data_IF_892645786804
#
_entry.id   IF_892645786804
#
_cell.length_a   1.000
_cell.length_b   1.000
_cell.length_c   1.000
_cell.angle_alpha   90.00
_cell.angle_beta   90.00
_cell.angle_gamma   90.00
#
_symmetry.space_group_name_H-M   'P 1'
#
loop_
_entity.id
_entity.type
_entity.pdbx_description
1 polymer ?
#
# COMPACT_ATOMS: atom_id res chain seq x y z
N UNK A 1 23.48 -6.27 1.00
CA UNK A 1 23.50 -5.16 -0.09
C UNK A 1 23.05 -6.28 -1.04
N UNK A 2 22.38 -5.93 -2.06
CA UNK A 2 21.39 -6.55 -2.88
C UNK A 2 21.11 -5.66 -4.05
N UNK A 3 21.73 -6.28 -5.44
CA UNK A 3 20.98 -5.28 -6.62
C UNK A 3 19.69 -5.59 -7.21
N UNK A 4 19.44 -4.31 -8.02
CA UNK A 4 18.10 -4.56 -8.80
C UNK A 4 18.53 -4.06 -9.98
N UNK A 5 17.95 -4.79 -11.39
CA UNK A 5 18.38 -4.34 -12.73
C UNK A 5 17.02 -4.34 -13.33
N UNK A 6 16.63 -3.39 -14.40
CA UNK A 6 15.45 -3.51 -15.30
C UNK A 6 16.09 -3.29 -16.49
N UNK A 7 16.07 -3.82 -18.09
CA UNK A 7 15.83 -3.72 -18.48
C UNK A 7 14.72 -2.74 -19.24
N UNK A 8 15.06 -2.11 -20.60
CA UNK A 8 13.74 -1.37 -21.19
C UNK A 8 14.46 -1.09 -22.56
N UNK A 9 13.13 -0.60 -23.37
CA UNK A 9 13.53 -0.21 -24.46
C UNK A 9 12.93 1.18 -24.84
N UNK A 10 12.90 2.14 -25.69
CA UNK A 10 13.10 3.26 -26.23
C UNK A 10 11.92 4.03 -25.43
N UNK A 11 10.63 3.17 -25.24
CA UNK A 11 9.44 4.25 -24.73
C UNK A 11 10.04 4.54 -22.99
N UNK A 12 10.82 4.10 -22.48
CA UNK A 12 11.27 4.55 -20.87
C UNK A 12 12.64 5.53 -21.39
N UNK A 13 12.16 6.24 -20.33
CA UNK A 13 13.74 7.10 -20.32
C UNK A 13 14.41 6.36 -19.18
N UNK A 14 15.88 6.70 -18.87
CA UNK A 14 16.93 6.40 -17.89
C UNK A 14 16.34 6.30 -17.04
N UNK A 15 15.68 7.39 -16.12
CA UNK A 15 15.37 7.46 -14.90
C UNK A 15 14.17 7.42 -14.43
N UNK A 16 13.00 6.50 -15.66
CA UNK A 16 11.95 5.42 -14.73
C UNK A 16 12.51 4.23 -15.07
N UNK A 17 12.98 3.75 -15.71
CA UNK A 17 13.73 2.49 -15.76
C UNK A 17 14.75 2.53 -14.43
N UNK A 18 15.55 3.46 -14.19
CA UNK A 18 16.32 3.22 -13.01
C UNK A 18 15.41 3.19 -11.87
N UNK A 19 14.34 3.64 -11.32
CA UNK A 19 13.40 3.62 -10.59
C UNK A 19 12.80 2.13 -10.67
N UNK A 20 12.42 1.30 -11.42
CA UNK A 20 12.07 0.02 -11.51
C UNK A 20 12.80 -0.89 -10.78
N UNK A 21 14.48 -0.49 -11.02
CA UNK A 21 15.02 -1.26 -10.67
C UNK A 21 15.65 -0.84 -9.23
N UNK A 22 15.25 0.43 -8.57
CA UNK A 22 15.18 0.61 -7.25
C UNK A 22 14.32 -0.39 -6.42
N UNK A 23 12.81 -0.72 -7.21
CA UNK A 23 12.10 -1.14 -6.50
C UNK A 23 12.45 -2.72 -6.71
N UNK A 24 13.02 -3.06 -7.57
CA UNK A 24 13.67 -4.53 -8.04
C UNK A 24 14.48 -4.95 -7.13
N UNK A 25 15.54 -3.64 -6.61
CA UNK A 25 16.73 -3.93 -5.42
C UNK A 25 16.01 -4.02 -3.98
N UNK A 26 14.84 -3.50 -3.60
CA UNK A 26 14.19 -3.05 -2.72
C UNK A 26 13.07 -4.85 -2.27
N UNK A 27 12.80 -5.42 -3.54
CA UNK A 27 12.30 -6.83 -3.54
C UNK A 27 13.28 -7.15 -3.23
N UNK A 28 14.34 -8.43 -3.97
CA UNK A 28 15.27 -8.90 -3.96
C UNK A 28 16.12 -8.44 -2.28
N UNK A 29 16.09 -7.20 -1.55
CA UNK A 29 16.56 -7.22 -0.24
C UNK A 29 15.61 -8.28 0.57
N UNK A 30 14.16 -7.91 0.74
CA UNK A 30 13.09 -8.70 1.18
C UNK A 30 13.13 -9.81 1.24
N UNK A 31 13.66 -10.30 -0.04
CA UNK A 31 13.45 -11.58 -0.62
C UNK A 31 14.44 -13.11 -0.20
N UNK A 32 15.95 -11.97 0.22
CA UNK A 32 16.21 -12.65 0.58
C UNK A 32 16.98 -12.79 2.25
N UNK A 33 15.75 -12.21 3.11
CA UNK A 33 15.60 -12.20 4.97
C UNK A 33 13.86 -13.15 4.75
N UNK A 34 12.89 -13.04 4.26
CA UNK A 34 11.83 -13.56 4.33
C UNK A 34 11.45 -15.14 3.44
N UNK A 35 11.23 -15.80 4.16
CA UNK A 35 11.11 -17.03 3.13
C UNK A 35 10.11 -16.82 2.11
N UNK A 36 9.92 -17.24 0.83
CA UNK A 36 9.55 -17.64 -0.32
C UNK A 36 7.58 -17.39 -0.26
N UNK A 37 6.62 -17.22 1.37
CA UNK A 37 5.50 -17.17 1.12
C UNK A 37 4.89 -16.31 0.82
N UNK A 38 5.70 -15.43 0.23
CA UNK A 38 5.26 -13.54 -0.37
C UNK A 38 4.73 -14.18 -1.61
N UNK A 39 3.44 -14.03 -1.40
CA UNK A 39 2.45 -13.93 -3.52
C UNK A 39 2.77 -12.44 -3.23
N UNK A 40 3.70 -12.27 -4.14
CA UNK A 40 3.90 -11.02 -4.94
C UNK A 40 2.67 -10.80 -5.84
N UNK A 41 1.90 -10.12 -5.42
CA UNK A 41 0.42 -9.50 -6.20
C UNK A 41 1.34 -8.40 -7.42
N UNK A 42 2.04 -8.65 -8.41
CA UNK A 42 2.48 -7.51 -9.22
C UNK A 42 0.95 -7.07 -10.25
N UNK A 43 0.35 -6.52 -10.07
CA UNK A 43 -1.16 -6.27 -10.34
C UNK A 43 -0.48 -4.83 -11.39
N UNK A 44 -0.28 -5.39 -12.62
CA UNK A 44 -0.04 -4.93 -13.50
C UNK A 44 -1.44 -4.10 -14.14
N UNK A 45 -1.76 -2.65 -13.40
CA UNK A 45 -3.44 -2.18 -13.80
C UNK A 45 -2.67 -1.91 -15.45
N UNK A 46 -3.39 -1.82 -15.81
CA UNK A 46 -2.84 -1.57 -17.23
C UNK A 46 -4.60 -0.77 -18.18
N UNK A 47 -4.28 0.52 -18.57
CA UNK A 47 -5.50 0.79 -19.16
C UNK A 47 -5.43 1.31 -20.42
N UNK A 48 -6.36 0.87 -21.07
CA UNK A 48 -6.70 0.74 -22.62
C UNK A 48 -7.19 2.52 -22.51
N UNK A 49 -6.06 3.79 -22.76
CA UNK A 49 -7.15 5.36 -23.09
C UNK A 49 -6.65 4.97 -24.37
N UNK A 50 -7.56 5.84 -25.26
CA UNK A 50 -7.45 5.79 -26.88
C UNK A 50 -6.32 5.35 -27.27
N UNK A 51 -6.52 4.42 -27.43
CA UNK A 51 -5.55 3.15 -28.55
C UNK A 51 -4.17 2.65 -27.69
N UNK A 52 -3.64 3.58 -26.26
CA UNK A 52 -2.63 3.21 -25.99
C UNK A 52 -2.61 2.90 -24.34
N UNK A 53 -1.97 1.85 -24.43
CA UNK A 53 -1.90 1.06 -23.07
C UNK A 53 -0.82 1.57 -22.21
N UNK A 54 -1.43 2.69 -21.17
CA UNK A 54 -0.89 2.81 -20.03
C UNK A 54 -0.59 2.24 -18.65
N UNK A 55 0.64 0.89 -18.76
CA UNK A 55 0.80 0.63 -17.51
C UNK A 55 0.99 0.89 -16.20
N UNK A 56 0.53 1.31 -15.66
CA UNK A 56 1.29 2.19 -14.23
C UNK A 56 1.25 0.69 -13.15
N UNK A 57 2.76 0.32 -13.17
CA UNK A 57 3.27 -0.23 -12.05
C UNK A 57 3.50 0.08 -11.05
N UNK A 58 2.45 0.04 -9.85
CA UNK A 58 2.65 0.26 -8.30
C UNK A 58 3.22 -1.23 -7.75
N UNK A 59 4.24 -1.33 -7.92
CA UNK A 59 5.26 -2.22 -6.67
C UNK A 59 4.33 -1.80 -5.58
N UNK A 60 3.69 -2.99 -4.90
CA UNK A 60 2.79 -3.13 -3.84
C UNK A 60 4.08 -2.94 -2.69
N UNK A 61 4.76 -1.99 -2.17
CA UNK A 61 5.49 -2.16 -0.97
C UNK A 61 4.48 -2.65 0.25
N UNK A 62 2.84 -2.83 -0.15
CA UNK A 62 1.84 -3.50 0.80
C UNK A 62 2.43 -4.95 0.84
N UNK A 63 2.17 -5.81 0.11
CA UNK A 63 2.51 -7.40 0.22
C UNK A 63 3.92 -7.36 1.09
N UNK A 64 4.36 -6.54 1.58
CA UNK A 64 5.18 -6.80 2.22
C UNK A 64 5.57 -6.83 3.84
N UNK A 65 4.28 -5.42 4.15
CA UNK A 65 3.64 -5.46 5.13
C UNK A 65 4.06 -6.28 6.63
N UNK A 66 3.54 -7.60 6.20
CA UNK A 66 2.77 -8.43 6.90
C UNK A 66 4.74 -9.48 7.83
N UNK A 67 5.33 -9.17 6.71
CA UNK A 67 7.00 -10.39 6.68
C UNK A 67 8.34 -9.78 6.42
N UNK A 68 8.03 -8.34 6.11
CA UNK A 68 9.67 -7.68 6.85
C UNK A 68 9.38 -6.07 6.22
N UNK A 69 10.24 -5.39 6.66
CA UNK A 69 10.35 -3.80 6.38
C UNK A 69 11.50 -3.62 6.33
N UNK A 70 11.69 -2.52 4.95
CA UNK A 70 12.96 -2.24 4.70
C UNK A 70 13.49 -0.72 5.49
N UNK A 71 14.39 -0.84 6.70
CA UNK A 71 15.39 0.62 7.34
C UNK A 71 16.06 0.74 6.63
N UNK A 72 16.69 1.65 7.08
CA UNK A 72 18.02 2.78 6.35
C UNK A 72 18.25 2.68 5.05
N UNK A 73 17.72 2.45 4.11
CA UNK A 73 17.93 1.68 2.73
C UNK A 73 18.28 2.96 2.40
N UNK A 74 19.93 2.34 1.86
CA UNK A 74 20.61 3.54 0.87
C UNK A 74 20.74 3.04 -0.63
N UNK A 75 20.49 3.72 -1.60
CA UNK A 75 21.20 3.43 -2.68
C UNK A 75 22.76 3.83 -3.01
N UNK A 76 23.42 2.67 -3.14
CA UNK A 76 24.70 2.70 -3.22
C UNK A 76 25.61 3.18 -4.64
N UNK A 77 25.06 2.56 -5.27
CA UNK A 77 24.88 2.48 -6.98
C UNK A 77 24.42 2.56 -8.19
N UNK A 78 24.47 3.56 -8.66
CA UNK A 78 23.53 3.38 -10.40
C UNK A 78 24.25 3.42 -11.56
N UNK A 79 24.02 2.71 -12.04
CA UNK A 79 24.62 2.58 -13.46
C UNK A 79 23.51 2.16 -15.06
N UNK A 80 23.65 2.72 -15.63
CA UNK A 80 22.40 2.57 -16.92
C UNK A 80 23.97 2.25 -17.74
N UNK A 81 23.69 1.08 -18.46
CA UNK A 81 24.34 0.17 -18.94
C UNK A 81 23.69 -0.86 -20.37
N UNK A 82 24.07 -0.83 -21.35
CA UNK A 82 23.47 -1.86 -22.81
C UNK A 82 24.50 -3.31 -22.68
N UNK A 83 24.08 -3.87 -22.77
CA UNK A 83 24.40 -5.15 -23.12
C UNK A 83 23.61 -6.60 -24.66
N UNK A 84 23.99 -7.51 -24.54
CA UNK A 84 23.35 -8.20 -25.76
C UNK A 84 21.62 -8.08 -25.82
N UNK A 85 21.10 -7.89 -24.70
CA UNK A 85 19.76 -8.43 -24.16
C UNK A 85 18.75 -6.60 -24.38
N UNK A 86 19.88 -6.04 -24.36
CA UNK A 86 19.66 -4.29 -24.63
C UNK A 86 19.69 -3.79 -23.33
N UNK A 87 19.43 -1.97 -23.45
CA UNK A 87 19.33 -1.13 -22.58
C UNK A 87 19.03 -1.60 -20.97
N UNK A 88 19.92 -1.61 -19.77
CA UNK A 88 19.24 -1.57 -18.56
C UNK A 88 19.96 -0.77 -17.65
N UNK A 89 19.06 -0.35 -16.77
CA UNK A 89 19.63 0.25 -15.03
C UNK A 89 19.84 -0.61 -14.49
N UNK A 90 20.94 -0.50 -13.72
CA UNK A 90 21.60 -1.47 -12.12
C UNK A 90 21.71 -0.44 -11.11
N UNK A 91 20.57 -0.90 -10.29
CA UNK A 91 20.87 -0.36 -8.64
C UNK A 91 21.81 -1.20 -7.65
N UNK A 92 22.48 -0.44 -7.16
CA UNK A 92 22.66 -1.65 -5.55
C UNK A 92 22.09 -0.63 -4.62
N UNK A 93 21.64 -1.50 -3.60
CA UNK A 93 20.62 -1.16 -2.39
C UNK A 93 21.39 -1.90 -1.45
N UNK A 94 21.62 -0.84 -0.05
CA UNK A 94 22.06 -1.75 1.01
C UNK A 94 21.12 -1.09 2.14
N UNK A 95 20.66 -2.18 3.02
CA UNK A 95 18.86 -1.56 3.89
C UNK A 95 19.05 -2.79 4.99
N UNK A 96 18.59 -2.41 6.45
CA UNK A 96 18.39 -2.95 7.22
C UNK A 96 16.92 -3.84 7.19
N UNK A 97 16.70 -5.06 7.75
CA UNK A 97 15.28 -5.74 7.29
C UNK A 97 14.92 -5.99 8.50
N UNK A 98 13.92 -5.56 9.35
CA UNK A 98 12.76 -5.92 9.92
C UNK A 98 12.27 -7.33 9.98
N UNK A 99 12.28 -7.99 10.66
CA UNK A 99 11.57 -8.97 10.71
C UNK A 99 10.43 -9.09 11.97
N UNK A 100 9.20 -9.56 11.47
CA UNK A 100 8.10 -9.91 12.40
C UNK A 100 8.51 -10.53 13.39
N UNK A 101 7.84 -10.52 14.68
CA UNK A 101 8.43 -11.02 16.06
C UNK A 101 7.86 -12.49 16.23
N UNK A 102 6.81 -12.63 15.12
CA UNK A 102 5.99 -14.15 15.31
C UNK A 102 5.77 -14.45 13.30
N UNK A 103 5.22 -15.72 13.74
CA UNK A 103 4.70 -15.91 12.36
C UNK A 103 2.73 -15.70 12.34
N UNK A 104 2.43 -15.48 11.33
CA UNK A 104 1.10 -15.15 11.28
C UNK A 104 0.34 -16.23 11.42
N UNK A 105 -0.62 -15.85 12.28
CA UNK A 105 -2.10 -16.85 11.99
C UNK A 105 -2.73 -17.32 11.30
N UNK A 106 -2.77 -18.38 9.94
CA UNK A 106 -3.31 -18.91 9.26
C UNK A 106 -5.15 -18.39 9.49
N UNK A 107 -5.39 -19.30 10.79
CA UNK A 107 -6.40 -18.73 10.97
C UNK A 107 -7.42 -17.04 11.31
N UNK A 108 -6.46 -16.02 11.25
CA UNK A 108 -6.40 -14.56 11.11
C UNK A 108 -6.70 -14.24 10.17
N UNK A 109 -7.83 -14.18 9.33
CA UNK A 109 -7.42 -13.54 8.11
C UNK A 109 -9.13 -12.48 7.89
N UNK A 110 -8.54 -11.54 6.87
CA UNK A 110 -9.93 -10.32 6.86
C UNK A 110 -10.18 -10.49 5.41
N UNK A 111 -11.44 -10.26 5.25
CA UNK A 111 -11.59 -9.98 3.73
C UNK A 111 -12.24 -9.08 3.37
N UNK A 112 -12.04 -8.47 2.67
CA UNK A 112 -13.02 -6.79 2.55
C UNK A 112 -13.46 -6.54 0.98
N UNK A 113 -14.30 -5.62 0.58
CA UNK A 113 -14.94 -5.37 -0.78
C UNK A 113 -15.14 -4.40 -0.98
N UNK A 114 -14.80 -3.28 -1.96
CA UNK A 114 -15.17 -2.12 -2.20
C UNK A 114 -16.47 -2.17 -3.35
N UNK A 115 -17.30 -1.42 -2.56
CA UNK A 115 -18.28 -1.16 -3.97
C UNK A 115 -18.81 0.21 -3.59
N UNK A 116 -18.83 0.71 -4.76
CA UNK A 116 -18.56 0.38 -6.26
C UNK A 116 -17.01 0.60 -6.50
N UNK A 117 -16.30 -0.71 -7.36
CA UNK A 117 -14.75 0.16 -7.80
C UNK A 117 -14.60 0.55 -8.27
N UNK A 118 -15.13 1.44 -8.62
CA UNK A 118 -15.14 3.05 -9.82
C UNK A 118 -15.67 3.89 -8.90
N UNK A 119 -15.26 5.11 -8.76
CA UNK A 119 -16.26 6.21 -7.67
C UNK A 119 -16.28 7.25 -8.70
N UNK A 120 -16.98 8.03 -9.38
CA UNK A 120 -17.03 9.61 -9.30
C UNK A 120 -17.08 10.59 -8.08
N UNK A 121 -16.61 11.83 -8.72
CA UNK A 121 -16.01 12.33 -7.66
C UNK A 121 -17.72 13.10 -6.99
N UNK A 122 -18.81 13.19 -7.51
CA UNK A 122 -20.05 14.00 -7.15
C UNK A 122 -20.92 12.58 -6.56
N UNK A 123 -20.43 11.24 -6.98
CA UNK A 123 -21.23 10.23 -6.78
C UNK A 123 -20.16 9.35 -5.42
N UNK A 124 -19.79 10.01 -4.50
CA UNK A 124 -18.95 9.52 -3.42
C UNK A 124 -20.40 8.85 -2.59
N UNK A 125 -21.08 9.47 -1.94
CA UNK A 125 -22.02 8.72 -1.73
C UNK A 125 -22.18 7.42 -1.31
N UNK A 126 -22.15 6.80 -2.52
CA UNK A 126 -22.08 5.44 -2.09
C UNK A 126 -21.01 4.14 -2.61
N UNK A 127 -20.04 5.50 -1.93
CA UNK A 127 -18.81 4.39 -1.16
C UNK A 127 -19.19 3.68 -0.23
N UNK A 128 -18.77 2.34 0.01
CA UNK A 128 -18.87 1.56 0.90
C UNK A 128 -17.84 0.20 0.51
N UNK A 129 -16.74 0.03 2.49
CA UNK A 129 -16.21 -1.41 2.34
C UNK A 129 -17.25 -1.87 2.71
N UNK A 130 -17.26 -3.24 2.47
CA UNK A 130 -17.87 -4.32 3.23
C UNK A 130 -16.49 -5.22 3.70
N UNK A 131 -17.24 -5.67 4.73
CA UNK A 131 -15.77 -6.75 5.07
C UNK A 131 -15.95 -7.95 6.29
N UNK A 132 -15.70 -8.61 6.69
CA UNK A 132 -15.53 -9.56 7.79
C UNK A 132 -14.15 -10.20 8.39
N UNK A 133 -13.81 -10.13 9.57
CA UNK A 133 -12.59 -11.19 10.06
C UNK A 133 -12.91 -12.04 10.70
N UNK A 134 -11.92 -12.78 10.42
CA UNK A 134 -12.61 -14.32 11.27
C UNK A 134 -12.46 -14.32 12.41
N UNK A 135 -11.92 -13.48 13.41
CA UNK A 135 -11.90 -13.03 15.15
C UNK A 135 -12.15 -11.84 15.16
N UNK A 136 -13.19 -11.66 16.08
CA UNK A 136 -13.13 -9.80 16.97
C UNK A 136 -12.08 -9.70 17.19
N UNK A 137 -12.30 -8.29 16.89
CA UNK A 137 -10.91 -7.20 16.17
C UNK A 137 -11.32 -5.90 16.15
N UNK A 138 -10.27 -5.30 17.06
CA UNK A 138 -10.24 -3.61 16.85
C UNK A 138 -9.55 -3.09 15.10
N UNK A 139 -10.58 -2.54 14.50
CA UNK A 139 -10.55 -2.20 12.70
C UNK A 139 -10.06 -0.96 12.71
N UNK A 140 -8.63 -0.70 11.99
CA UNK A 140 -8.25 0.59 11.62
C UNK A 140 -8.48 0.67 9.99
N UNK A 141 -9.05 1.47 9.34
CA UNK A 141 -8.68 1.64 8.26
C UNK A 141 -8.14 3.20 7.58
N UNK A 142 -7.25 2.85 6.74
CA UNK A 142 -6.05 3.66 6.35
C UNK A 142 -6.35 3.83 4.74
N UNK A 143 -6.83 5.58 4.84
CA UNK A 143 -6.16 5.76 3.37
C UNK A 143 -5.32 6.12 2.54
N UNK A 144 -4.36 6.24 1.74
CA UNK A 144 -3.40 6.03 0.95
C UNK A 144 -3.59 6.71 -0.66
N UNK A 145 -3.37 7.93 -0.70
CA UNK A 145 -3.49 9.10 -1.69
C UNK A 145 -1.83 9.53 -2.33
N UNK A 146 -1.18 8.19 -3.22
CA UNK A 146 0.18 8.66 -3.68
C UNK A 146 0.76 9.96 -4.28
N UNK A 147 -0.90 10.32 -4.90
CA UNK A 147 -0.41 11.41 -6.17
C UNK A 147 -0.39 12.80 -4.98
N UNK A 148 -0.89 12.94 -3.68
CA UNK A 148 -0.97 14.09 -3.03
C UNK A 148 0.32 13.96 -1.70
N UNK A 149 0.19 12.68 -1.08
CA UNK A 149 1.44 12.11 -0.41
C UNK A 149 1.72 11.02 -0.28
N UNK A 150 3.30 11.17 -0.44
CA UNK A 150 3.89 9.48 -0.82
C UNK A 150 3.81 8.94 0.81
N UNK A 151 3.94 9.73 1.89
CA UNK A 151 4.47 9.27 3.31
C UNK A 151 3.86 9.51 4.09
N UNK A 152 2.69 9.46 3.70
CA UNK A 152 1.50 9.38 4.90
C UNK A 152 0.20 8.76 4.74
N UNK A 153 -0.19 7.98 5.57
CA UNK A 153 -2.12 7.72 5.43
C UNK A 153 -2.53 8.64 6.29
N UNK A 154 -3.72 8.52 5.58
CA UNK A 154 -4.92 8.78 5.92
C UNK A 154 -5.67 7.72 7.29
N UNK A 155 -6.01 8.14 8.63
CA UNK A 155 -6.50 7.64 9.67
C UNK A 155 -7.45 7.56 9.24
N UNK A 156 -8.77 7.04 8.43
CA UNK A 156 -10.24 6.90 8.55
C UNK A 156 -10.63 6.70 9.42
N UNK A 157 -10.73 5.78 10.20
CA UNK A 157 -11.60 5.44 11.54
C UNK A 157 -11.03 6.26 12.20
N UNK A 158 -9.84 6.98 12.37
CA UNK A 158 -10.12 8.25 13.65
C UNK A 158 -11.02 9.07 13.69
N UNK A 159 -12.03 9.49 12.76
CA UNK A 159 -12.87 10.35 12.34
C UNK A 159 -14.14 9.40 12.80
N UNK A 160 -14.52 8.07 13.21
CA UNK A 160 -15.51 7.74 13.66
C UNK A 160 -15.34 6.74 15.56
N UNK A 161 -16.69 6.89 15.98
CA UNK A 161 -16.49 6.38 17.12
C UNK A 161 -17.11 4.86 17.26
N UNK A 162 -17.05 4.04 15.91
CA UNK A 162 -18.17 2.86 15.82
C UNK A 162 -16.77 1.90 16.10
N UNK A 163 -15.97 2.33 16.23
CA UNK A 163 -14.59 1.07 15.90
C UNK A 163 -13.59 1.45 16.83
N UNK A 164 -14.47 1.49 17.94
CA UNK A 164 -13.30 1.56 19.22
C UNK A 164 -13.52 0.44 19.85
N UNK A 165 -14.73 -0.18 19.83
CA UNK A 165 -14.92 -1.80 20.28
C UNK A 165 -14.60 -2.67 19.14
N UNK A 166 -14.25 -4.46 19.36
CA UNK A 166 -14.14 -5.20 18.36
C UNK A 166 -15.13 -5.74 17.76
N UNK A 167 -14.94 -6.00 16.38
CA UNK A 167 -16.07 -6.55 15.47
C UNK A 167 -16.23 -7.43 14.91
N UNK A 168 -16.64 -7.72 14.01
CA UNK A 168 -15.92 -9.74 13.06
C UNK A 168 -16.68 -8.62 11.79
N UNK A 169 -17.77 -8.00 11.64
CA UNK A 169 -18.16 -7.42 10.61
C UNK A 169 -17.87 -5.61 10.06
N UNK A 170 -17.22 -5.26 8.73
CA UNK A 170 -16.92 -4.24 8.99
C UNK A 170 -17.89 -3.62 7.57
N UNK A 171 -18.32 -2.36 8.28
CA UNK A 171 -18.86 -1.81 7.34
C UNK A 171 -18.29 -0.12 7.62
N UNK A 172 -18.16 0.48 6.21
CA UNK A 172 -17.31 1.79 6.50
C UNK A 172 -17.90 2.66 4.90
N UNK A 173 -17.98 3.75 5.20
CA UNK A 173 -18.17 4.36 6.31
C UNK A 173 -19.26 3.96 7.42
N UNK A 174 -19.78 4.15 8.35
CA UNK A 174 -20.67 3.56 9.26
C UNK A 174 -21.73 4.15 8.84
N UNK A 175 -23.45 3.72 9.39
CA UNK A 175 -24.36 3.88 8.94
C UNK A 175 -24.76 5.40 9.11
N UNK A 176 -25.19 6.44 8.42
CA UNK A 176 -25.75 7.73 8.03
C UNK A 176 -24.50 8.39 8.14
N UNK A 177 -23.27 8.24 8.10
CA UNK A 177 -21.78 8.39 7.43
C UNK A 177 -21.30 8.73 6.10
N UNK A 178 -20.59 9.89 5.40
CA UNK A 178 -20.51 9.97 4.33
C UNK A 178 -18.97 10.23 4.37
N UNK A 179 -17.94 9.21 3.54
CA UNK A 179 -16.93 9.93 2.76
C UNK A 179 -16.70 10.47 2.05
N UNK A 180 -16.08 11.76 2.07
CA UNK A 180 -16.29 12.52 0.91
C UNK A 180 -14.90 12.03 0.25
N UNK A 181 -14.98 12.06 -1.11
CA UNK A 181 -13.69 11.48 -1.73
C UNK A 181 -13.24 12.44 -2.94
N UNK A 182 -12.17 13.44 -2.58
CA UNK A 182 -11.64 14.29 -3.15
C UNK A 182 -10.48 13.92 -4.45
N UNK A 183 -10.84 14.51 -5.36
CA UNK A 183 -10.08 14.02 -6.69
C UNK A 183 -8.54 15.01 -6.68
N UNK A 184 -7.25 14.76 -6.74
CA UNK A 184 -6.32 15.92 -6.48
C UNK A 184 -6.07 16.65 -7.41
N UNK A 185 -6.08 18.11 -7.11
CA UNK A 185 -5.97 19.09 -7.96
C UNK A 185 -5.13 19.28 -9.13
N UNK A 186 -3.57 18.57 -8.40
CA UNK A 186 -2.47 18.88 -9.56
C UNK A 186 -2.52 17.37 -10.56
N UNK A 187 -3.66 16.74 -10.69
CA UNK A 187 -3.18 15.22 -11.75
C UNK A 187 -4.16 15.60 -12.78
N UNK A 188 -3.63 15.63 -14.17
CA UNK A 188 -3.60 15.92 -15.31
C UNK A 188 -4.62 14.88 -15.96
N UNK A 189 -4.71 13.67 -15.28
CA UNK A 189 -5.45 12.29 -15.63
C UNK A 189 -7.22 12.95 -15.59
N UNK A 190 -7.89 11.64 -16.18
CA UNK A 190 -9.33 11.75 -15.56
C UNK A 190 -9.54 10.91 -14.75
N UNK A 191 -8.27 10.15 -13.87
CA UNK A 191 -9.15 9.06 -13.19
C UNK A 191 -7.36 9.31 -12.55
N UNK A 192 -7.88 9.09 -10.60
CA UNK A 192 -6.38 8.59 -10.01
C UNK A 192 -7.06 6.97 -9.37
N UNK A 193 -5.78 6.10 -8.67
CA UNK A 193 -6.05 5.15 -8.47
C UNK A 193 -5.83 5.63 -6.60
N UNK A 194 -6.49 5.30 -5.76
CA UNK A 194 -6.50 5.41 -4.27
C UNK A 194 -6.71 4.05 -3.79
N UNK A 195 -5.83 4.02 -2.92
CA UNK A 195 -5.51 2.64 -2.17
C UNK A 195 -6.34 3.29 -0.30
N UNK A 196 -7.09 1.89 0.22
CA UNK A 196 -7.48 1.56 1.37
C UNK A 196 -6.99 -0.08 1.59
N UNK A 197 -6.11 0.56 3.52
CA UNK A 197 -6.11 -0.08 3.52
C UNK A 197 -6.37 -0.95 5.33
N UNK A 198 -6.80 -1.65 5.19
CA UNK A 198 -7.75 -2.39 6.19
C UNK A 198 -7.06 -2.75 7.58
N UNK A 199 -6.97 -3.16 8.58
CA UNK A 199 -5.88 -3.47 9.35
C UNK A 199 -6.78 -4.06 10.56
N UNK A 200 -6.91 -5.10 10.90
CA UNK A 200 -7.63 -5.97 12.45
C UNK A 200 -6.59 -6.28 13.00
N UNK A 201 -6.93 -6.00 14.52
CA UNK A 201 -5.87 -5.98 15.75
C UNK A 201 -6.59 -6.78 16.45
N UNK A 202 -6.22 -7.85 17.22
CA UNK A 202 -6.95 -8.76 18.01
C UNK A 202 -7.32 -7.79 19.68
N UNK A 203 -5.78 -6.92 19.59
CA UNK A 203 -6.01 -6.34 20.65
C UNK A 203 -6.38 -4.63 20.62
N UNK A 204 -6.45 -4.30 22.05
CA UNK A 204 -6.95 -3.43 22.01
C UNK A 204 -5.96 -2.22 22.02
N UNK A 205 -5.20 -1.80 20.93
CA UNK A 205 -4.10 -1.39 20.40
C UNK A 205 -4.50 -0.40 19.71
N UNK A 206 -4.12 0.74 19.59
CA UNK A 206 -4.31 2.35 18.66
C UNK A 206 -3.38 2.61 17.68
N UNK A 207 -3.75 2.65 16.67
CA UNK A 207 -2.55 3.01 15.36
C UNK A 207 -1.97 4.88 15.86
N UNK A 208 -1.37 4.82 16.04
CA UNK A 208 -0.43 5.98 16.82
C UNK A 208 -0.58 7.50 16.04
N UNK A 209 -1.78 7.73 15.10
CA UNK A 209 -2.23 8.66 14.43
C UNK A 209 -1.93 10.07 15.06
N UNK A 210 -1.88 11.21 14.10
CA UNK A 210 -1.55 12.33 14.77
C UNK A 210 -2.29 13.37 14.03
N UNK A 211 -2.99 14.11 14.80
CA UNK A 211 -3.80 15.10 14.08
C UNK A 211 -2.94 16.42 13.31
N UNK A 212 -3.27 16.57 12.09
CA UNK A 212 -2.61 17.75 11.30
C UNK A 212 -3.86 18.44 10.95
N UNK A 213 -3.56 19.50 10.97
CA UNK A 213 -5.22 20.79 10.78
C UNK A 213 -6.31 20.36 10.86
N UNK A 214 -6.83 19.85 9.68
CA UNK A 214 -7.77 19.24 9.69
C UNK A 214 -8.06 17.59 9.22
N UNK A 215 -6.90 16.65 9.03
CA UNK A 215 -6.83 15.59 8.94
C UNK A 215 -5.99 14.61 10.20
N UNK A 216 -6.44 13.59 9.92
CA UNK A 216 -5.46 12.47 10.96
C UNK A 216 -4.82 11.50 10.12
N UNK A 217 -3.47 11.37 9.95
CA UNK A 217 -2.62 10.50 9.60
C UNK A 217 -1.36 10.00 10.39
N UNK A 218 -0.68 9.46 9.68
CA UNK A 218 0.41 8.12 10.12
C UNK A 218 1.61 8.39 9.17
N UNK A 219 2.54 8.97 9.49
CA UNK A 219 3.51 8.40 8.45
C UNK A 219 3.90 7.03 8.41
N UNK A 220 4.15 6.78 6.89
CA UNK A 220 4.32 5.44 6.78
C UNK A 220 5.31 4.60 7.39
N UNK A 221 6.53 5.13 7.91
CA UNK A 221 7.78 4.15 8.54
C UNK A 221 7.41 4.44 9.80
N UNK A 222 6.54 5.35 10.76
CA UNK A 222 5.96 5.12 12.05
C UNK A 222 4.82 3.85 11.86
N UNK A 223 3.38 3.50 11.50
CA UNK A 223 3.07 2.62 11.39
C UNK A 223 3.67 1.38 10.70
N UNK A 224 5.31 1.33 10.12
CA UNK A 224 5.65 -0.46 10.00
C UNK A 224 6.05 -0.30 11.26
N UNK A 225 6.97 0.38 12.04
CA UNK A 225 7.33 0.40 13.24
C UNK A 225 6.56 -0.24 14.46
N UNK A 226 5.46 0.26 14.10
CA UNK A 226 4.34 -0.19 15.27
C UNK A 226 3.70 -1.11 14.83
N UNK A 227 3.87 -1.85 13.25
CA UNK A 227 3.24 -3.14 13.40
C UNK A 227 4.10 -4.10 13.79
N UNK A 228 5.39 -3.95 13.44
CA UNK A 228 6.59 -4.72 13.69
C UNK A 228 6.99 -5.07 15.26
N UNK A 229 5.72 -4.14 15.93
CA UNK A 229 6.13 -4.21 17.88
C UNK A 229 4.79 -4.88 17.83
N UNK A 230 4.63 -5.67 17.20
CA UNK A 230 3.07 -6.03 17.75
C UNK A 230 3.40 -7.80 16.97
N UNK A 231 2.99 -8.60 17.87
CA UNK A 231 3.52 -9.92 17.35
C UNK A 231 2.60 -10.24 16.01
N UNK A 232 2.72 -10.52 14.97
CA UNK A 232 2.35 -11.12 13.70
C UNK A 232 0.69 -12.26 13.52
N UNK A 233 0.98 -13.09 14.56
CA UNK A 233 -0.04 -13.67 15.23
C UNK A 233 -1.45 -12.65 15.38
N UNK A 234 -1.04 -11.38 15.98
CA UNK A 234 -2.21 -10.74 16.69
C UNK A 234 -2.86 -9.65 15.88
N UNK A 235 -2.21 -9.38 14.45
CA UNK A 235 -2.68 -8.54 13.22
C UNK A 235 -2.86 -9.09 12.19
N UNK A 236 -3.82 -9.15 10.94
CA UNK A 236 -3.90 -9.29 10.10
C UNK A 236 -4.18 -8.12 9.11
N UNK A 237 -4.36 -8.01 7.46
CA UNK A 237 -4.35 -7.04 7.16
C UNK A 237 -5.42 -7.24 5.70
N UNK A 238 -5.58 -6.16 4.72
CA UNK A 238 -6.38 -6.25 3.13
C UNK A 238 -6.25 -5.15 2.93
N UNK A 239 -6.09 -4.96 1.49
CA UNK A 239 -6.09 -3.43 1.17
C UNK A 239 -7.07 -3.61 -0.59
N UNK A 240 -7.40 -2.57 -0.29
CA UNK A 240 -8.57 -2.29 -1.70
C UNK A 240 -7.92 -1.09 -2.53
N UNK A 241 -8.32 -1.43 -3.78
CA UNK A 241 -7.56 -0.27 -4.49
C UNK A 241 -9.10 -0.11 -5.68
N UNK A 242 -9.29 1.58 -5.81
CA UNK A 242 -10.37 2.28 -6.38
C UNK A 242 -9.57 3.20 -7.26
N UNK A 243 -10.70 3.41 -8.01
CA UNK A 243 -10.42 4.52 -9.12
C UNK A 243 -11.19 5.42 -8.81
N UNK A 244 -10.87 6.50 -8.40
CA UNK A 244 -11.82 8.32 -8.28
C UNK A 244 -11.33 8.89 -9.76
N UNK A 245 -12.46 9.05 -10.89
CA UNK A 245 -12.81 9.60 -11.77
C UNK A 245 -13.21 10.87 -11.38
N UNK A 246 -12.91 11.89 -12.26
CA UNK A 246 -12.91 13.05 -12.57
C UNK A 246 -14.28 13.72 -12.73
#
# INVERSE_FOLDING_TARGET
SVNGQYYYGPNLSDNQACEHAKEQAKNNALRKVIPETIVTSTRENCIDVKDKKECSFFEDTWSYLGEGFLQNSKFTSRMVEKDENGKFCKIKLTADILKPNSQSDPSYHLHASLKPSKVFRDKSKDFKIIGEVSKKSYVHILGWYPQEDKNNYHCLTGYFNEYKSPVKKIVFPPSGREVQLEFPLNVKNDFVNQYLIIIAIKENISIPCFKDDKTIKIKKEKLFNFLSSIKRDKWTKEMLIFKVIR
#
